data_IF_990501969061
#
_entry.id   IF_990501969061
#
_cell.length_a   1.000
_cell.length_b   1.000
_cell.length_c   1.000
_cell.angle_alpha   90.00
_cell.angle_beta   90.00
_cell.angle_gamma   90.00
#
_symmetry.space_group_name_H-M   'P 1'
#
loop_
_entity.id
_entity.type
_entity.pdbx_description
1 polymer ?
#
# COMPACT_ATOMS: atom_id res chain seq x y z
N UNK A 1 27.68 6.95 -42.54
CA UNK A 1 26.63 5.40 -42.87
C UNK A 1 26.22 5.05 -41.47
N UNK A 2 24.73 5.20 -41.12
CA UNK A 2 24.40 5.18 -39.92
C UNK A 2 24.29 4.26 -39.12
N UNK A 3 24.63 4.49 -38.04
CA UNK A 3 24.51 3.07 -36.87
C UNK A 3 23.47 2.64 -36.56
N UNK A 4 23.75 0.86 -36.14
CA UNK A 4 22.44 0.54 -35.06
C UNK A 4 22.49 -0.37 -33.76
N UNK A 5 23.38 0.61 -32.98
CA UNK A 5 23.29 -0.45 -31.47
C UNK A 5 21.96 -0.43 -31.29
N UNK A 6 21.63 -1.91 -31.38
CA UNK A 6 20.44 -2.62 -30.56
C UNK A 6 20.70 -2.92 -29.11
N UNK A 7 20.19 -1.82 -28.73
CA UNK A 7 19.56 -1.66 -27.48
C UNK A 7 18.77 -2.97 -26.74
N UNK A 8 19.46 -3.97 -26.47
CA UNK A 8 18.97 -5.31 -25.42
C UNK A 8 18.33 -4.65 -24.63
N UNK A 9 17.04 -4.72 -24.48
CA UNK A 9 15.77 -4.55 -23.48
C UNK A 9 16.25 -4.96 -22.69
N UNK A 10 16.53 -5.02 -21.32
CA UNK A 10 17.10 -5.48 -19.82
C UNK A 10 15.01 -5.79 -19.78
N UNK A 11 14.84 -7.27 -20.10
CA UNK A 11 13.73 -7.88 -19.10
C UNK A 11 14.05 -7.68 -17.46
N UNK A 12 12.84 -6.70 -17.20
CA UNK A 12 13.01 -6.53 -15.66
C UNK A 12 12.17 -8.06 -14.94
N UNK A 13 12.69 -9.02 -15.02
CA UNK A 13 12.71 -10.02 -14.03
C UNK A 13 11.99 -9.28 -13.05
N UNK A 14 10.78 -9.96 -12.80
CA UNK A 14 9.77 -9.74 -11.30
C UNK A 14 10.27 -10.42 -10.70
N UNK A 15 10.60 -9.52 -9.39
CA UNK A 15 11.28 -10.72 -8.29
C UNK A 15 10.27 -11.83 -7.53
N UNK A 16 9.05 -11.68 -8.06
CA UNK A 16 8.07 -12.69 -7.37
C UNK A 16 7.35 -13.87 -7.92
N UNK A 17 7.37 -15.11 -7.46
CA UNK A 17 7.07 -15.67 -7.90
C UNK A 17 5.44 -16.06 -7.02
N UNK A 18 4.27 -16.36 -7.72
CA UNK A 18 3.29 -16.40 -6.98
C UNK A 18 2.95 -17.50 -7.41
N UNK A 19 3.05 -18.43 -6.62
CA UNK A 19 2.45 -19.64 -6.58
C UNK A 19 0.64 -19.85 -6.38
N UNK A 20 0.33 -19.89 -7.62
CA UNK A 20 -1.41 -20.07 -7.89
C UNK A 20 -1.33 -21.23 -7.39
N UNK A 21 -1.73 -21.79 -6.59
CA UNK A 21 -2.91 -22.80 -5.95
C UNK A 21 -3.93 -22.41 -7.13
N UNK A 22 -4.19 -23.78 -7.73
CA UNK A 22 -5.48 -23.76 -8.93
C UNK A 22 -6.78 -23.77 -8.31
N UNK A 23 -7.14 -23.08 -7.12
CA UNK A 23 -7.83 -22.10 -6.42
C UNK A 23 -9.32 -21.91 -7.28
N UNK A 24 -10.56 -22.37 -7.21
CA UNK A 24 -11.94 -21.95 -7.96
C UNK A 24 -12.09 -20.69 -6.61
N UNK A 25 -11.40 -19.96 -6.91
CA UNK A 25 -11.85 -18.08 -6.11
C UNK A 25 -13.11 -17.90 -6.29
N UNK A 26 -13.54 -17.61 -4.92
CA UNK A 26 -15.04 -16.89 -5.00
C UNK A 26 -14.97 -15.54 -4.56
N UNK A 27 -14.99 -14.59 -5.78
CA UNK A 27 -15.03 -13.53 -5.54
C UNK A 27 -16.73 -12.89 -5.49
N UNK A 28 -17.50 -12.27 -4.60
CA UNK A 28 -18.92 -11.56 -4.28
C UNK A 28 -18.34 -9.65 -4.46
N UNK A 29 -19.51 -9.37 -5.65
CA UNK A 29 -19.77 -7.86 -5.44
C UNK A 29 -20.81 -7.63 -4.02
N UNK A 30 -20.85 -6.75 -3.46
CA UNK A 30 -21.47 -6.50 -2.10
C UNK A 30 -22.21 -4.73 -2.32
N UNK A 31 -23.56 -4.73 -2.87
CA UNK A 31 -24.05 -3.04 -2.99
C UNK A 31 -23.88 -2.86 -1.72
N UNK A 32 -24.43 -1.45 -1.52
CA UNK A 32 -24.77 -0.68 -1.00
C UNK A 32 -26.10 -0.96 0.33
N UNK A 33 -25.61 -1.53 1.14
CA UNK A 33 -26.83 -1.99 2.27
C UNK A 33 -26.18 -2.73 3.63
N UNK A 34 -27.38 -3.40 3.88
CA UNK A 34 -26.75 -4.24 5.81
C UNK A 34 -25.91 -5.49 5.57
N UNK A 35 -25.59 -6.00 4.17
CA UNK A 35 -24.44 -6.51 4.01
C UNK A 35 -23.00 -5.71 3.68
N UNK A 36 -23.20 -4.84 3.57
CA UNK A 36 -22.13 -4.18 3.23
C UNK A 36 -21.88 -3.00 3.95
N UNK A 37 -20.47 -2.88 5.16
CA UNK A 37 -20.91 -2.02 5.99
C UNK A 37 -20.05 -0.39 5.89
N UNK A 38 -19.19 -0.61 4.05
CA UNK A 38 -19.02 0.66 3.60
C UNK A 38 -19.95 1.31 2.75
N UNK A 39 -19.81 2.40 2.79
CA UNK A 39 -21.26 3.61 2.06
C UNK A 39 -20.82 3.19 0.62
N UNK A 40 -20.17 2.35 -0.36
CA UNK A 40 -19.95 1.77 -1.22
C UNK A 40 -19.80 0.52 -2.08
N UNK A 41 -20.05 0.18 -2.98
CA UNK A 41 -20.35 -1.25 -4.00
C UNK A 41 -19.10 -1.57 -3.46
N UNK A 42 -18.63 -2.95 -3.11
CA UNK A 42 -17.38 -3.59 -2.48
C UNK A 42 -17.45 -4.69 -3.69
N UNK A 43 -16.03 -5.01 -3.43
CA UNK A 43 -16.01 -6.49 -4.12
C UNK A 43 -15.47 -7.26 -3.30
N UNK A 44 -15.14 -8.79 -2.62
CA UNK A 44 -14.49 -9.27 -1.57
C UNK A 44 -13.53 -10.17 -2.37
N UNK A 45 -12.53 -9.51 -2.14
CA UNK A 45 -11.47 -10.62 -2.77
C UNK A 45 -10.37 -11.44 -1.86
N UNK A 46 -11.24 -11.65 -0.57
CA UNK A 46 -10.15 -12.52 0.60
C UNK A 46 -9.92 -14.16 0.37
N UNK A 47 -10.52 -14.72 -0.50
CA UNK A 47 -10.31 -16.20 -0.99
C UNK A 47 -9.22 -16.08 -1.66
N UNK A 48 -8.84 -15.10 -2.56
CA UNK A 48 -7.38 -14.90 -3.02
C UNK A 48 -6.51 -14.47 -2.22
N UNK A 49 -6.65 -12.97 -1.80
CA UNK A 49 -5.37 -12.46 -1.07
C UNK A 49 -4.90 -13.20 0.44
N UNK A 50 -6.13 -13.93 0.99
CA UNK A 50 -5.87 -14.66 1.73
C UNK A 50 -5.33 -16.11 2.24
N UNK A 51 -5.06 -16.66 1.04
CA UNK A 51 -4.52 -17.93 1.04
C UNK A 51 -3.87 -17.58 -0.35
N UNK A 52 -3.25 -16.95 -1.01
CA UNK A 52 -2.05 -16.46 -1.86
C UNK A 52 -0.90 -16.60 -0.61
N UNK A 53 0.23 -17.52 -1.05
CA UNK A 53 1.42 -17.07 -0.43
C UNK A 53 2.48 -17.55 -1.56
N UNK A 54 3.27 -15.89 -1.02
CA UNK A 54 4.31 -15.31 -1.91
C UNK A 54 5.48 -16.19 -1.83
N UNK A 55 6.09 -16.84 -2.56
CA UNK A 55 7.68 -17.38 -2.38
C UNK A 55 8.64 -16.62 -3.30
N UNK A 56 9.53 -16.28 -2.25
CA UNK A 56 10.37 -15.63 -3.40
C UNK A 56 11.71 -16.62 -3.80
N UNK A 57 11.68 -17.16 -5.58
CA UNK A 57 12.64 -18.40 -5.79
C UNK A 57 14.41 -17.58 -5.99
N UNK A 58 14.39 -16.57 -5.85
CA UNK A 58 15.78 -15.64 -5.93
C UNK A 58 16.13 -15.32 -4.74
N UNK A 59 17.27 -16.05 -4.22
CA UNK A 59 18.13 -16.11 -2.91
C UNK A 59 17.97 -14.33 -2.03
N UNK A 60 18.42 -13.23 -2.85
CA UNK A 60 19.00 -11.91 -2.56
C UNK A 60 17.97 -11.33 -1.94
N UNK A 61 16.30 -11.59 -2.73
CA UNK A 61 15.26 -11.07 -2.35
C UNK A 61 14.75 -11.77 -0.67
N UNK A 62 15.04 -13.10 -0.83
CA UNK A 62 15.19 -13.39 0.62
C UNK A 62 16.12 -12.97 1.75
N UNK A 63 17.62 -12.75 1.83
CA UNK A 63 18.30 -12.01 1.97
C UNK A 63 17.95 -10.74 2.55
N UNK A 64 17.39 -9.84 1.48
CA UNK A 64 16.90 -8.47 2.30
C UNK A 64 15.68 -8.56 2.82
N UNK A 65 15.11 -9.31 2.30
CA UNK A 65 13.49 -9.32 3.12
C UNK A 65 13.94 -9.42 4.62
N UNK A 66 15.18 -10.90 4.58
CA UNK A 66 15.40 -10.48 6.25
C UNK A 66 15.94 -9.64 7.06
N UNK A 67 17.02 -8.76 6.05
CA UNK A 67 17.65 -7.96 6.88
C UNK A 67 16.89 -6.64 7.16
N UNK A 68 16.13 -6.44 6.08
CA UNK A 68 14.88 -5.53 6.36
C UNK A 68 13.68 -5.76 7.75
N UNK A 69 13.77 -6.50 8.08
CA UNK A 69 13.16 -7.53 9.59
C UNK A 69 13.72 -6.47 10.62
N UNK A 70 15.20 -6.37 10.61
CA UNK A 70 16.07 -5.87 11.50
C UNK A 70 16.25 -4.08 11.20
N UNK A 71 15.65 -3.70 9.91
CA UNK A 71 15.20 -2.29 9.96
C UNK A 71 14.36 -1.68 10.78
N UNK A 72 15.25 -0.70 11.57
CA UNK A 72 14.41 0.44 12.22
C UNK A 72 13.98 1.84 11.09
N UNK A 73 14.14 1.58 9.69
CA UNK A 73 13.90 2.36 8.99
C UNK A 73 14.19 4.16 8.90
N UNK A 74 15.91 3.52 9.63
CA UNK A 74 16.34 5.31 9.81
C UNK A 74 17.05 5.92 8.94
N UNK A 75 17.08 5.06 7.77
CA UNK A 75 18.06 4.78 6.47
C UNK A 75 17.07 5.82 5.42
N UNK A 76 15.86 5.57 5.43
CA UNK A 76 15.05 6.82 5.09
C UNK A 76 14.50 8.15 5.29
N UNK A 77 15.38 8.28 6.70
CA UNK A 77 15.59 9.83 6.44
C UNK A 77 16.43 10.68 5.77
N UNK A 78 15.39 11.42 4.81
CA UNK A 78 16.00 12.27 4.13
C UNK A 78 16.58 11.91 2.66
N UNK A 79 15.93 10.38 2.56
CA UNK A 79 15.98 9.78 1.35
C UNK A 79 14.74 10.66 0.34
N UNK A 80 15.36 10.07 -1.06
CA UNK A 80 14.19 10.88 -2.27
C UNK A 80 13.94 9.34 -3.05
N UNK A 81 12.42 9.72 -3.27
CA UNK A 81 11.81 9.13 -4.46
C UNK A 81 12.52 9.50 -6.05
N UNK A 82 13.21 8.91 -6.66
CA UNK A 82 13.44 9.23 -7.78
C UNK A 82 12.34 9.54 -9.06
N UNK A 83 12.54 10.78 -9.54
CA UNK A 83 11.57 11.21 -10.38
C UNK A 83 10.31 11.23 -9.43
N UNK A 84 10.19 11.80 -8.87
CA UNK A 84 9.29 12.24 -7.63
C UNK A 84 8.13 13.67 -8.05
N UNK A 85 7.27 13.68 -8.10
CA UNK A 85 5.98 14.55 -7.57
C UNK A 85 4.86 14.68 -6.26
N UNK A 86 5.07 16.19 -6.14
CA UNK A 86 4.23 16.36 -4.46
C UNK A 86 2.72 16.19 -5.17
N UNK A 87 1.78 15.85 -3.66
CA UNK A 87 0.66 15.58 -3.97
C UNK A 87 0.04 16.16 -2.86
N UNK A 88 -0.75 17.55 -2.56
CA UNK A 88 -1.32 17.64 -1.36
C UNK A 88 -2.25 16.74 -0.56
N UNK A 89 -2.23 16.17 0.12
CA UNK A 89 -3.44 15.01 0.82
C UNK A 89 -3.92 16.22 1.93
N UNK A 90 -4.84 16.06 2.05
CA UNK A 90 -6.02 16.53 3.01
C UNK A 90 -6.18 15.80 4.16
N UNK A 91 -5.60 14.81 4.41
CA UNK A 91 -5.90 13.17 5.37
C UNK A 91 -5.99 13.90 6.77
N UNK A 92 -6.90 13.54 7.74
CA UNK A 92 -7.10 13.59 9.06
C UNK A 92 -7.22 12.84 9.73
N UNK A 93 -6.65 11.96 10.78
CA UNK A 93 -6.70 11.24 11.84
C UNK A 93 -7.01 11.38 13.55
N UNK A 94 -7.83 10.92 13.73
CA UNK A 94 -7.73 10.76 15.37
C UNK A 94 -6.57 10.52 15.90
N UNK A 95 -5.66 11.24 17.01
CA UNK A 95 -4.88 10.81 17.50
C UNK A 95 -4.92 11.08 19.40
N UNK A 96 -4.35 10.56 19.88
CA UNK A 96 -4.24 10.49 21.44
C UNK A 96 -3.01 11.24 22.28
N UNK A 97 -2.28 12.03 21.39
CA UNK A 97 -1.37 12.62 21.80
C UNK A 97 0.07 12.07 22.20
N UNK A 98 0.36 10.51 21.80
CA UNK A 98 1.16 9.81 22.39
C UNK A 98 2.37 10.08 20.84
N UNK A 99 4.10 10.14 21.72
CA UNK A 99 5.04 10.47 20.61
C UNK A 99 5.21 9.17 19.33
N UNK A 100 4.79 9.98 18.51
CA UNK A 100 4.79 8.99 16.98
C UNK A 100 6.17 9.18 16.24
N UNK A 101 7.02 8.20 16.64
CA UNK A 101 8.63 8.03 16.41
C UNK A 101 8.83 6.93 15.95
N UNK A 102 9.78 6.45 14.93
CA UNK A 102 9.83 5.44 14.42
C UNK A 102 9.12 4.09 14.05
N UNK A 103 9.18 2.68 14.24
CA UNK A 103 8.39 1.93 13.46
C UNK A 103 6.78 2.09 13.54
N UNK A 104 6.07 2.42 12.73
CA UNK A 104 4.93 2.48 12.84
C UNK A 104 3.58 1.57 12.54
N UNK A 105 4.76 0.79 11.09
CA UNK A 105 3.95 -0.71 11.35
C UNK A 105 5.58 -1.40 10.55
N UNK A 106 5.39 -2.86 10.45
CA UNK A 106 5.98 -3.69 10.38
C UNK A 106 5.49 -4.87 9.81
N UNK A 107 5.93 -5.29 8.62
CA UNK A 107 5.45 -6.56 7.84
C UNK A 107 5.76 -7.88 8.72
N UNK A 108 5.00 -8.68 9.51
CA UNK A 108 5.46 -9.88 9.64
C UNK A 108 5.39 -11.14 9.06
N UNK A 109 5.35 -10.71 7.92
CA UNK A 109 4.81 -12.28 6.58
C UNK A 109 4.96 -11.33 5.08
N UNK A 110 5.39 -12.72 3.90
CA UNK A 110 6.24 -11.92 3.05
C UNK A 110 4.69 -11.31 1.92
N UNK A 111 3.70 -12.20 2.98
CA UNK A 111 2.31 -11.36 2.28
C UNK A 111 1.86 -10.40 2.75
N UNK A 112 2.29 -9.46 3.62
CA UNK A 112 2.48 -8.24 3.77
C UNK A 112 3.70 -7.11 3.19
N UNK A 113 2.89 -6.39 2.25
CA UNK A 113 4.03 -5.58 1.33
C UNK A 113 4.53 -4.59 1.46
N UNK A 114 4.32 -3.77 2.81
CA UNK A 114 4.76 -2.48 2.99
C UNK A 114 5.26 -2.34 4.76
N UNK A 115 6.38 -2.17 4.88
CA UNK A 115 6.65 -1.42 6.23
C UNK A 115 6.33 0.44 6.45
N UNK A 116 5.81 0.68 7.46
CA UNK A 116 5.61 2.24 7.64
C UNK A 116 6.60 2.75 9.07
N UNK A 117 6.96 3.59 8.81
CA UNK A 117 7.95 4.64 9.75
C UNK A 117 7.79 5.97 9.62
N UNK A 118 7.96 6.65 10.97
CA UNK A 118 7.96 7.78 10.94
C UNK A 118 9.23 8.62 11.79
N UNK A 119 9.56 9.48 11.60
CA UNK A 119 10.63 10.42 11.67
C UNK A 119 10.87 12.26 11.19
N UNK A 120 10.58 12.54 12.28
CA UNK A 120 10.63 14.12 11.96
C UNK A 120 9.31 14.45 11.17
N UNK A 121 8.39 13.81 11.76
CA UNK A 121 6.61 14.24 11.19
C UNK A 121 6.91 13.85 9.90
N UNK A 122 7.95 12.93 9.30
CA UNK A 122 7.31 12.31 8.05
C UNK A 122 7.25 11.04 8.21
N UNK A 123 6.28 10.55 7.32
CA UNK A 123 5.92 9.31 7.41
C UNK A 123 6.36 8.72 6.11
N UNK A 124 7.16 7.02 5.84
CA UNK A 124 7.85 6.46 5.08
C UNK A 124 7.08 5.22 4.86
N UNK A 125 6.27 5.30 4.18
CA UNK A 125 6.19 4.02 3.36
C UNK A 125 7.14 2.74 2.49
N UNK A 126 7.28 1.80 2.79
CA UNK A 126 8.27 0.89 2.17
C UNK A 126 7.92 -0.45 1.48
N UNK A 127 8.21 -0.77 0.10
CA UNK A 127 7.86 -2.20 0.15
C UNK A 127 8.65 -2.87 1.28
N UNK A 128 8.21 -4.00 2.12
CA UNK A 128 8.51 -5.03 2.79
C UNK A 128 9.96 -6.09 2.50
N UNK A 129 9.61 -6.42 1.41
CA UNK A 129 10.23 -7.04 0.34
C UNK A 129 11.62 -6.61 -0.09
N UNK A 130 11.67 -5.07 -0.90
CA UNK A 130 12.52 -4.55 -1.92
C UNK A 130 13.45 -3.29 -1.04
N UNK A 131 12.42 -2.65 0.33
CA UNK A 131 12.86 -1.68 0.64
C UNK A 131 12.71 -0.39 -0.33
N UNK A 132 11.96 -0.56 -1.08
CA UNK A 132 12.22 0.59 -2.13
C UNK A 132 10.57 1.66 -1.39
N UNK A 133 11.07 2.54 -1.36
CA UNK A 133 9.93 4.15 -0.72
C UNK A 133 9.49 4.57 -1.66
N UNK A 134 7.95 3.50 -1.53
CA UNK A 134 6.99 4.09 -2.73
C UNK A 134 6.39 5.76 -2.39
N UNK A 135 5.95 6.32 -0.91
CA UNK A 135 5.74 7.21 -0.52
C UNK A 135 6.10 7.78 0.63
N UNK A 136 6.36 9.33 0.67
CA UNK A 136 7.04 10.20 1.92
C UNK A 136 6.06 10.93 1.84
N UNK A 137 5.53 11.12 3.33
CA UNK A 137 4.07 11.84 3.51
C UNK A 137 4.69 12.93 4.35
N UNK A 138 4.75 14.04 4.42
CA UNK A 138 4.77 15.40 5.30
C UNK A 138 3.77 15.18 6.24
N UNK A 139 3.71 15.50 7.58
CA UNK A 139 2.60 15.20 8.67
C UNK A 139 2.49 16.79 9.03
N UNK A 140 1.55 16.76 9.75
CA UNK A 140 1.15 17.61 11.20
C UNK A 140 1.03 16.81 12.20
N UNK A 141 1.65 16.49 12.86
CA UNK A 141 0.97 15.61 14.68
C UNK A 141 0.86 16.98 15.33
N UNK A 142 -0.37 16.58 15.98
CA UNK A 142 -1.03 17.52 17.38
C UNK A 142 -1.36 16.39 18.22
N UNK A 143 -1.74 16.81 19.31
CA UNK A 143 -2.51 16.12 20.35
C UNK A 143 -3.25 15.15 20.12
N UNK A 144 -4.59 15.81 19.24
CA UNK A 144 -5.66 15.13 18.76
C UNK A 144 -5.87 14.79 17.52
N UNK A 145 -4.72 15.46 16.34
CA UNK A 145 -4.82 14.49 15.81
C UNK A 145 -3.42 14.67 14.66
N UNK A 146 -3.53 13.79 13.88
CA UNK A 146 -2.22 13.29 12.75
C UNK A 146 -3.02 13.91 11.31
N UNK A 147 -2.48 14.90 10.96
CA UNK A 147 -2.73 15.35 9.53
C UNK A 147 -1.70 15.38 8.33
N UNK A 148 -2.31 14.09 7.54
CA UNK A 148 -0.95 14.33 6.30
C UNK A 148 -1.18 15.41 5.26
N UNK A 149 -0.42 16.10 4.84
CA UNK A 149 -0.26 17.38 4.60
C UNK A 149 0.39 17.09 2.74
N UNK A 150 1.18 16.39 2.67
CA UNK A 150 1.95 16.65 1.18
C UNK A 150 2.48 14.95 0.81
N UNK A 151 2.32 14.17 -0.11
CA UNK A 151 2.71 13.17 -0.52
C UNK A 151 3.53 12.94 -1.66
N UNK A 152 4.75 12.95 -1.65
CA UNK A 152 5.73 12.39 -2.65
C UNK A 152 5.78 11.14 -2.89
N UNK A 153 5.52 10.82 -3.84
CA UNK A 153 5.57 9.72 -4.61
C UNK A 153 6.22 9.74 -6.00
N UNK A 154 5.96 9.06 -6.90
CA UNK A 154 6.49 8.23 -8.25
C UNK A 154 5.62 9.17 -8.91
N UNK A 155 6.30 10.10 -10.27
CA UNK A 155 5.51 11.08 -10.99
C UNK A 155 4.60 10.69 -11.90
N UNK A 156 4.48 9.02 -12.09
CA UNK A 156 3.69 8.43 -13.32
C UNK A 156 2.60 8.03 -12.43
N UNK A 157 2.57 8.20 -10.99
CA UNK A 157 1.35 7.56 -10.41
C UNK A 157 -0.02 8.36 -10.52
N UNK A 158 -1.19 8.29 -10.11
CA UNK A 158 -2.43 9.15 -10.54
C UNK A 158 -2.48 9.88 -9.01
N UNK A 159 -2.68 10.88 -9.19
CA UNK A 159 -2.75 11.99 -7.73
C UNK A 159 -3.83 11.05 -6.99
N UNK A 160 -5.08 11.27 -7.35
CA UNK A 160 -6.25 10.53 -6.28
C UNK A 160 -5.75 8.82 -6.11
N UNK A 161 -5.57 8.19 -6.75
CA UNK A 161 -4.85 6.68 -6.60
C UNK A 161 -4.06 7.14 -5.25
N UNK A 162 -2.82 7.83 -5.59
CA UNK A 162 -1.90 8.21 -4.65
C UNK A 162 -2.26 8.34 -2.86
N UNK A 163 -3.40 9.19 -3.00
CA UNK A 163 -4.31 9.84 -1.81
C UNK A 163 -4.70 8.54 -1.42
N UNK A 164 -5.57 7.62 -2.16
CA UNK A 164 -6.23 6.41 -1.71
C UNK A 164 -5.64 5.41 -1.33
N UNK A 165 -4.56 5.53 -2.03
CA UNK A 165 -3.54 4.29 -1.52
C UNK A 165 -2.61 4.52 -0.52
N UNK A 166 -2.28 5.82 -0.28
CA UNK A 166 -1.71 6.38 1.35
C UNK A 166 -2.61 6.34 2.59
N UNK A 167 -4.25 6.49 2.11
CA UNK A 167 -5.03 6.25 3.36
C UNK A 167 -5.48 5.06 3.87
N UNK A 168 -5.80 4.52 2.51
CA UNK A 168 -5.31 2.58 2.85
C UNK A 168 -4.77 2.18 3.68
N UNK A 169 -3.28 2.30 3.84
CA UNK A 169 -2.06 1.66 4.07
C UNK A 169 -2.55 2.49 5.63
N UNK A 170 -2.76 2.93 5.64
CA UNK A 170 -2.91 4.02 7.37
C UNK A 170 -4.23 3.13 7.95
N UNK A 171 -5.25 3.13 7.57
CA UNK A 171 -5.99 2.69 7.90
C UNK A 171 -6.11 0.95 8.20
N UNK A 172 -5.60 0.02 7.10
CA UNK A 172 -5.64 -1.42 7.30
C UNK A 172 -3.83 -1.90 8.37
N UNK A 173 -3.09 -0.94 7.80
CA UNK A 173 -1.73 -1.38 8.19
C UNK A 173 -1.22 -0.66 9.67
N UNK A 174 -1.70 0.60 9.90
CA UNK A 174 -1.40 1.09 11.28
C UNK A 174 -2.67 1.04 12.14
N UNK A 175 -3.77 1.43 11.73
CA UNK A 175 -4.99 1.51 12.75
C UNK A 175 -5.56 -0.11 12.52
N UNK A 176 -5.38 -1.12 12.03
CA UNK A 176 -5.56 -2.40 11.68
C UNK A 176 -6.96 -2.74 11.45
N UNK A 177 -7.85 -1.58 10.56
CA UNK A 177 -9.13 -2.13 9.99
C UNK A 177 -8.99 -2.48 8.73
N UNK A 178 -10.25 -3.32 8.64
CA UNK A 178 -10.79 -3.75 7.30
C UNK A 178 -11.27 -2.94 6.95
N UNK A 179 -10.91 -2.39 5.65
CA UNK A 179 -11.57 -0.94 4.46
C UNK A 179 -10.73 -1.81 3.61
N UNK A 180 -11.94 -0.69 2.34
CA UNK A 180 -11.97 -1.30 1.16
C UNK A 180 -10.87 -0.45 0.68
N UNK A 181 -9.99 -1.07 -0.02
CA UNK A 181 -8.88 0.12 -0.77
C UNK A 181 -9.66 0.33 -2.04
N UNK A 182 -9.21 1.84 -2.86
CA UNK A 182 -10.02 1.76 -4.50
C UNK A 182 -8.95 1.31 -5.27
N UNK A 183 -9.61 0.85 -6.45
CA UNK A 183 -9.00 0.14 -6.91
C UNK A 183 -8.81 1.02 -8.97
N UNK A 184 -7.92 1.13 -9.62
CA UNK A 184 -7.88 1.69 -10.90
C UNK A 184 -9.50 1.38 -11.84
N UNK A 185 -10.00 2.14 -12.66
CA UNK A 185 -10.95 1.75 -13.49
C UNK A 185 -10.91 1.05 -14.44
N UNK A 186 -9.70 0.63 -14.77
CA UNK A 186 -9.33 -0.29 -16.01
C UNK A 186 -9.66 -1.54 -15.74
N UNK A 187 -9.31 -1.65 -14.29
CA UNK A 187 -9.81 -3.35 -13.97
C UNK A 187 -11.07 -3.84 -14.34
N UNK A 188 -11.17 -4.56 -14.81
CA UNK A 188 -12.20 -5.29 -14.88
C UNK A 188 -13.04 -7.01 -14.54
N UNK A 189 -11.93 -7.31 -14.70
CA UNK A 189 -11.83 -9.16 -14.09
C UNK A 189 -11.82 -9.18 -12.76
N UNK A 190 -12.30 -9.62 -11.76
CA UNK A 190 -12.13 -10.17 -10.34
C UNK A 190 -10.94 -10.49 -10.05
N UNK A 191 -10.70 -11.63 -10.95
CA UNK A 191 -8.85 -11.75 -10.74
C UNK A 191 -7.63 -10.45 -11.42
N UNK A 192 -7.78 -10.09 -11.89
CA UNK A 192 -7.10 -8.76 -12.13
C UNK A 192 -7.27 -7.31 -11.31
N UNK A 193 -8.29 -7.54 -10.28
CA UNK A 193 -8.77 -7.07 -8.94
C UNK A 193 -7.71 -7.54 -8.05
N UNK A 194 -8.53 -8.85 -7.97
CA UNK A 194 -7.52 -9.63 -6.34
C UNK A 194 -6.15 -9.35 -6.92
N UNK A 195 -5.45 -9.86 -8.16
CA UNK A 195 -4.14 -9.62 -8.45
C UNK A 195 -3.36 -8.39 -8.08
N UNK A 196 -4.10 -7.39 -8.81
CA UNK A 196 -3.81 -5.98 -8.45
C UNK A 196 -3.52 -5.66 -6.81
N UNK A 197 -4.80 -6.09 -6.23
CA UNK A 197 -4.84 -5.77 -4.84
C UNK A 197 -3.66 -6.51 -3.83
N UNK A 198 -3.63 -7.75 -4.34
CA UNK A 198 -2.46 -8.22 -3.74
C UNK A 198 -0.71 -8.20 -3.37
N UNK A 199 -0.92 -7.61 -5.48
CA UNK A 199 0.42 -7.11 -5.35
C UNK A 199 0.71 -5.57 -4.53
N UNK A 200 -0.17 -5.07 -4.44
CA UNK A 200 -0.51 -3.36 -4.36
C UNK A 200 -0.08 -3.88 -2.43
N UNK A 201 -1.06 -4.76 -2.05
CA UNK A 201 -1.34 -4.27 -0.29
C UNK A 201 -1.37 -5.90 0.15
N UNK A 202 -1.02 -6.88 -0.81
CA UNK A 202 -1.06 -8.36 -0.26
C UNK A 202 -2.66 -8.76 0.61
N UNK A 203 -1.84 -9.36 1.89
CA UNK A 203 -3.31 -9.79 2.64
C UNK A 203 -3.55 -9.17 3.00
N UNK A 204 -3.58 -8.26 3.53
CA UNK A 204 -4.36 -6.97 4.37
C UNK A 204 -5.34 -6.43 2.89
N UNK A 205 -4.99 -6.39 2.15
CA UNK A 205 -6.53 -6.41 0.91
C UNK A 205 -7.67 -7.39 0.79
N UNK A 206 -8.58 -6.75 1.71
CA UNK A 206 -10.07 -7.68 1.85
C UNK A 206 -10.82 -7.51 0.75
N UNK A 207 -11.16 -6.01 0.40
CA UNK A 207 -12.02 -5.54 -0.08
C UNK A 207 -11.81 -4.49 -0.94
N UNK A 208 -12.26 -4.21 -2.03
CA UNK A 208 -11.86 -3.48 -3.30
C UNK A 208 -12.94 -2.45 -3.81
N UNK A 209 -13.16 -0.84 -4.56
CA UNK A 209 -13.83 -0.66 -4.97
C UNK A 209 -13.17 0.42 -5.69
N UNK A 210 -14.58 0.89 -6.97
CA UNK A 210 -14.20 1.92 -7.81
C UNK A 210 -14.27 2.95 -7.25
N UNK A 211 -14.60 3.47 -6.26
CA UNK A 211 -14.93 4.92 -5.39
C UNK A 211 -13.78 5.07 -5.24
N UNK A 212 -13.77 6.14 -4.30
CA UNK A 212 -12.73 6.90 -3.63
C UNK A 212 -13.22 6.66 -1.81
N UNK A 213 -12.01 6.40 -1.32
CA UNK A 213 -12.30 5.94 0.10
C UNK A 213 -11.98 6.81 1.27
N UNK A 214 -11.68 8.31 0.73
CA UNK A 214 -11.05 9.31 1.65
C UNK A 214 -12.16 9.97 2.39
N UNK A 215 -13.34 10.21 1.27
CA UNK A 215 -14.59 10.99 2.18
C UNK A 215 -15.05 10.22 3.37
N UNK A 216 -15.13 9.22 4.20
CA UNK A 216 -15.27 8.77 5.44
C UNK A 216 -14.02 9.80 6.59
N UNK A 217 -15.32 10.38 6.95
CA UNK A 217 -15.08 11.64 7.87
C UNK A 217 -14.58 10.71 9.10
N UNK A 218 -13.64 10.41 9.39
CA UNK A 218 -12.93 10.00 10.63
C UNK A 218 -12.90 10.91 12.15
N UNK A 219 -14.28 11.01 12.04
CA UNK A 219 -14.46 11.66 12.73
C UNK A 219 -14.26 10.74 14.14
N UNK A 220 -13.18 11.82 15.61
CA UNK A 220 -13.80 11.02 17.11
C UNK A 220 -14.84 10.53 17.49
N UNK A 221 -15.07 9.44 17.30
CA UNK A 221 -16.39 9.02 17.96
C UNK A 221 -15.70 8.72 19.68
N UNK A 222 -16.48 10.45 20.23
CA UNK A 222 -16.62 10.87 21.39
C UNK A 222 -17.05 10.12 22.67
#
# INVERSE_FOLDING_TARGET
>A
MFGLFKKKQKEIKKPEVLQKEEGNFKFKWYEIGEENPFNKRIIDIRSFTQTMISTSSQQDVAEKYSALRRSLGKEYRGASIPHSKSVSANLKYPHDGAAVEGIVFKADAMEVKWDIYVYDDVFYFTRSWTGNLGYKVTARINADSIELLTIECSSDEDDLIVINNVHFLIMAHVLGKVYPHMIPKELESENDIALYSFSMFGKKACYATYETITDTVIGVRK
#
